data_IF_334553079745
#
_entry.id   IF_334553079745
#
_cell.length_a   1.000
_cell.length_b   1.000
_cell.length_c   1.000
_cell.angle_alpha   90.00
_cell.angle_beta   90.00
_cell.angle_gamma   90.00
#
_symmetry.space_group_name_H-M   'P 1'
#
loop_
_entity.id
_entity.type
_entity.pdbx_description
1 polymer ?
#
# COMPACT_ATOMS: atom_id res chain seq x y z
N UNK A 1 60.16 62.54 33.23
CA UNK A 1 59.91 62.85 34.31
C UNK A 1 58.73 62.38 34.75
N UNK A 2 58.39 61.81 35.60
CA UNK A 2 57.79 62.20 37.24
C UNK A 2 56.94 63.32 37.69
N UNK A 3 56.10 62.90 37.95
CA UNK A 3 55.34 62.19 39.59
C UNK A 3 54.22 62.03 40.16
N UNK A 4 53.82 61.34 40.56
CA UNK A 4 52.92 61.25 41.90
C UNK A 4 51.39 61.98 41.78
N UNK A 5 50.56 61.44 42.58
CA UNK A 5 50.09 60.40 43.70
C UNK A 5 48.62 60.75 43.75
N UNK A 6 47.66 60.17 44.44
CA UNK A 6 46.86 60.99 44.93
C UNK A 6 45.20 59.77 45.02
N UNK A 7 45.40 59.14 46.39
CA UNK A 7 44.28 58.09 46.65
C UNK A 7 42.95 59.22 47.03
N UNK A 8 41.73 58.44 46.83
CA UNK A 8 40.54 58.53 47.80
C UNK A 8 39.45 57.94 47.65
N UNK A 9 39.41 57.08 48.35
CA UNK A 9 38.37 56.17 48.28
C UNK A 9 36.64 56.83 48.87
N UNK A 10 35.76 56.53 48.40
CA UNK A 10 34.73 56.51 48.51
C UNK A 10 33.34 54.81 48.54
N UNK A 11 33.26 54.76 49.01
CA UNK A 11 32.52 53.61 48.84
C UNK A 11 31.06 53.82 49.29
N UNK A 12 29.78 53.29 48.25
CA UNK A 12 28.65 53.63 48.61
C UNK A 12 27.57 52.64 47.34
N UNK A 13 27.31 51.74 47.79
CA UNK A 13 26.17 50.94 47.28
C UNK A 13 25.74 50.65 46.03
N UNK A 14 25.95 49.03 45.89
CA UNK A 14 25.65 48.22 44.76
C UNK A 14 24.08 48.69 44.64
N UNK A 15 23.34 48.94 43.30
CA UNK A 15 22.13 48.69 42.81
C UNK A 15 21.97 47.87 41.79
N UNK A 16 21.38 46.56 42.30
CA UNK A 16 21.69 45.20 41.19
C UNK A 16 20.61 45.55 40.17
N UNK A 17 21.27 45.58 39.12
CA UNK A 17 19.98 45.61 37.80
C UNK A 17 20.42 44.33 37.73
N UNK A 18 19.36 43.48 37.44
CA UNK A 18 18.73 42.06 37.26
C UNK A 18 17.96 42.64 35.96
N UNK A 19 18.73 42.13 34.48
CA UNK A 19 18.53 42.07 33.62
C UNK A 19 17.76 40.28 33.38
N UNK A 20 16.45 40.66 33.20
CA UNK A 20 15.72 39.50 33.06
C UNK A 20 15.99 39.51 31.88
N UNK A 21 16.50 38.85 31.06
CA UNK A 21 16.61 38.09 30.18
C UNK A 21 15.40 37.25 29.90
N UNK A 22 14.49 37.84 29.30
CA UNK A 22 13.41 37.10 28.42
C UNK A 22 14.11 36.26 27.42
N UNK A 23 14.50 35.13 27.75
CA UNK A 23 14.38 33.70 26.49
C UNK A 23 12.91 33.51 26.06
N UNK A 24 13.14 34.18 25.05
CA UNK A 24 11.95 33.87 24.06
C UNK A 24 12.60 32.39 23.60
N UNK A 25 11.66 31.52 24.42
CA UNK A 25 11.18 30.10 23.68
C UNK A 25 10.73 30.01 22.71
N UNK A 26 11.48 29.67 21.77
CA UNK A 26 10.70 29.41 20.58
C UNK A 26 9.90 28.57 20.58
N UNK A 27 8.55 28.64 20.03
CA UNK A 27 7.60 27.70 20.26
C UNK A 27 7.41 27.31 19.12
N UNK A 28 7.54 25.70 19.06
CA UNK A 28 7.50 24.67 17.88
C UNK A 28 6.46 25.43 16.72
N UNK A 29 6.81 25.72 15.63
CA UNK A 29 5.73 26.03 14.44
C UNK A 29 4.43 25.40 14.54
N UNK A 30 2.89 25.51 14.73
CA UNK A 30 2.18 25.09 14.92
C UNK A 30 2.01 24.20 13.08
N UNK A 31 1.55 22.74 14.10
CA UNK A 31 0.96 21.89 12.63
C UNK A 31 -0.09 22.57 11.88
N UNK A 32 0.38 22.60 10.68
CA UNK A 32 -0.91 23.65 9.64
C UNK A 32 -2.28 22.39 9.73
N UNK A 33 -3.13 22.45 10.16
CA UNK A 33 -4.14 21.60 9.81
C UNK A 33 -5.12 22.33 8.64
N UNK A 34 -5.39 21.73 7.65
CA UNK A 34 -6.42 22.13 6.16
C UNK A 34 -7.46 21.49 6.34
N UNK A 35 -8.27 22.19 6.10
CA UNK A 35 -9.71 21.29 5.85
C UNK A 35 -9.75 21.20 4.47
N UNK A 36 -10.23 19.94 3.72
CA UNK A 36 -10.33 19.99 2.06
C UNK A 36 -11.65 18.60 2.44
N UNK A 37 -12.32 18.53 1.38
CA UNK A 37 -13.32 17.73 0.96
C UNK A 37 -12.45 16.11 1.19
N UNK A 38 -13.44 15.32 2.17
CA UNK A 38 -13.60 14.20 2.45
C UNK A 38 -14.21 13.45 1.86
N UNK A 39 -15.13 13.86 0.31
CA UNK A 39 -15.91 12.98 0.01
C UNK A 39 -17.23 12.48 0.91
N UNK A 40 -17.94 11.48 1.07
CA UNK A 40 -18.81 11.10 1.79
C UNK A 40 -18.78 11.15 3.26
N UNK A 41 -17.79 11.84 4.09
CA UNK A 41 -16.88 12.56 4.97
C UNK A 41 -17.42 13.21 5.25
N UNK A 42 -18.10 14.18 4.48
CA UNK A 42 -17.98 16.11 4.02
C UNK A 42 -16.55 16.66 4.49
N UNK A 43 -16.33 17.70 4.56
CA UNK A 43 -14.86 18.74 5.05
C UNK A 43 -14.52 17.58 6.30
N UNK A 44 -13.49 17.28 5.75
CA UNK A 44 -12.31 16.66 6.99
C UNK A 44 -11.00 17.66 7.27
N UNK A 45 -10.70 17.43 8.57
CA UNK A 45 -9.31 18.28 9.51
C UNK A 45 -8.06 17.34 8.64
N UNK A 46 -7.58 18.04 7.69
CA UNK A 46 -6.26 17.22 7.42
C UNK A 46 -4.53 17.67 8.38
N UNK A 47 -4.37 17.48 8.74
CA UNK A 47 -3.12 17.61 9.88
C UNK A 47 -1.75 16.90 9.48
N UNK A 48 -0.96 17.48 8.61
CA UNK A 48 0.26 17.09 8.25
C UNK A 48 1.35 17.05 8.64
N UNK A 49 2.21 15.59 8.97
CA UNK A 49 3.83 15.60 9.80
C UNK A 49 4.56 16.60 9.04
N UNK A 50 5.13 17.14 10.25
CA UNK A 50 6.52 18.13 10.00
C UNK A 50 7.96 17.43 9.36
N UNK A 51 7.90 16.44 9.67
CA UNK A 51 8.86 15.25 8.92
C UNK A 51 8.57 14.11 8.08
N UNK A 52 9.36 13.26 7.91
CA UNK A 52 9.27 12.33 6.95
C UNK A 52 8.00 11.54 7.27
N UNK A 53 7.12 11.54 6.46
CA UNK A 53 5.82 10.39 6.31
C UNK A 53 6.32 9.33 6.79
N UNK A 54 5.63 9.14 7.90
CA UNK A 54 5.64 7.62 8.40
C UNK A 54 4.55 6.49 8.27
N UNK A 55 3.34 7.14 7.79
CA UNK A 55 2.16 6.67 8.04
C UNK A 55 1.02 7.54 7.71
N UNK A 56 -0.10 6.63 7.55
CA UNK A 56 -1.41 7.60 6.92
C UNK A 56 -2.73 7.06 7.86
N UNK A 57 -3.59 7.86 8.73
CA UNK A 57 -4.13 7.26 9.59
C UNK A 57 -5.22 8.31 9.65
N UNK A 58 -6.48 7.35 9.27
CA UNK A 58 -8.12 8.06 9.58
C UNK A 58 -8.39 7.90 10.94
N UNK A 59 -8.66 8.74 11.34
CA UNK A 59 -8.77 9.17 12.98
C UNK A 59 -10.57 9.71 12.93
N UNK A 60 -11.49 8.64 13.18
CA UNK A 60 -12.62 8.75 13.41
C UNK A 60 -12.84 9.90 14.97
N UNK A 61 -13.84 10.75 15.33
CA UNK A 61 -14.25 10.91 16.59
C UNK A 61 -15.25 10.00 17.24
N UNK A 62 -15.19 10.43 18.53
CA UNK A 62 -16.50 9.93 19.31
C UNK A 62 -17.93 10.27 18.85
N UNK A 63 -18.89 10.05 19.16
CA UNK A 63 -20.30 9.99 19.61
C UNK A 63 -20.53 11.29 18.86
N UNK A 64 -20.36 12.50 19.90
CA UNK A 64 -20.71 13.68 19.63
C UNK A 64 -20.21 14.53 18.48
N UNK A 65 -18.98 13.66 17.75
CA UNK A 65 -18.78 14.69 16.12
C UNK A 65 -17.24 14.95 16.99
N UNK A 66 -16.35 15.68 15.74
CA UNK A 66 -14.98 16.18 15.98
C UNK A 66 -14.91 17.06 17.11
N UNK A 67 -13.87 17.14 18.38
CA UNK A 67 -13.63 18.01 19.35
C UNK A 67 -12.09 18.16 19.60
N UNK A 68 -12.11 19.23 20.04
CA UNK A 68 -10.64 19.34 20.84
C UNK A 68 -9.52 18.55 20.78
N UNK A 69 -10.11 17.50 21.67
CA UNK A 69 -9.41 16.11 21.97
C UNK A 69 -9.17 15.34 21.21
N UNK A 70 -9.87 15.18 19.71
CA UNK A 70 -9.53 14.71 18.49
C UNK A 70 -8.55 15.46 17.73
N UNK A 71 -8.55 16.39 17.96
CA UNK A 71 -7.66 17.50 17.21
C UNK A 71 -6.22 17.15 17.95
N UNK A 72 -6.20 17.51 19.27
CA UNK A 72 -4.73 16.82 19.91
C UNK A 72 -4.36 15.97 19.60
N UNK A 73 -5.42 14.62 19.62
CA UNK A 73 -4.92 13.27 19.14
C UNK A 73 -4.05 13.60 17.49
N UNK A 74 -4.62 14.16 16.78
CA UNK A 74 -4.22 14.55 15.13
C UNK A 74 -3.03 15.21 15.52
N UNK A 75 -2.77 16.32 16.03
CA UNK A 75 -1.46 16.65 16.62
C UNK A 75 -0.41 15.81 16.80
N UNK A 76 -1.07 15.23 17.80
CA UNK A 76 0.46 14.32 18.32
C UNK A 76 0.77 13.28 17.13
N UNK A 77 -0.12 12.49 16.85
CA UNK A 77 0.05 11.50 15.32
C UNK A 77 1.04 11.96 14.64
N UNK A 78 1.00 13.39 14.04
CA UNK A 78 1.16 14.24 13.10
C UNK A 78 2.67 14.55 13.31
N UNK A 79 2.68 14.58 14.72
CA UNK A 79 4.29 14.72 15.56
C UNK A 79 5.25 14.24 15.07
N UNK A 80 4.32 12.71 15.13
CA UNK A 80 5.05 11.16 15.14
C UNK A 80 5.37 10.59 13.92
N UNK A 81 4.89 11.95 12.93
CA UNK A 81 5.25 11.67 11.54
C UNK A 81 4.13 10.93 11.05
N UNK A 82 3.08 10.88 11.07
CA UNK A 82 1.24 10.14 10.72
C UNK A 82 0.66 11.53 9.44
N UNK A 83 0.49 11.32 8.81
CA UNK A 83 -0.41 12.22 8.10
C UNK A 83 -1.47 11.98 8.39
N UNK A 84 -2.70 12.71 9.13
CA UNK A 84 -3.81 12.33 9.88
C UNK A 84 -5.13 13.13 9.19
N UNK A 85 -6.03 12.51 9.11
CA UNK A 85 -7.39 13.21 8.91
C UNK A 85 -8.15 12.98 9.47
N UNK A 86 -8.95 13.61 9.92
CA UNK A 86 -9.93 13.92 11.20
C UNK A 86 -11.36 13.75 10.76
N UNK A 87 -11.73 12.55 11.17
CA UNK A 87 -13.32 12.54 10.53
C UNK A 87 -14.56 12.65 11.80
N UNK A 88 -15.23 13.55 11.28
CA UNK A 88 -16.57 13.53 12.12
C UNK A 88 -17.52 12.68 12.36
N UNK A 89 -17.75 11.75 13.44
CA UNK A 89 -18.72 10.34 12.66
C UNK A 89 -19.84 10.82 12.63
N UNK A 90 -20.24 11.74 13.88
CA UNK A 90 -21.95 12.14 13.52
C UNK A 90 -21.86 12.87 11.91
N UNK A 91 -21.23 13.29 11.41
CA UNK A 91 -21.51 13.82 10.23
C UNK A 91 -21.35 12.99 9.07
N UNK A 92 -20.48 11.88 9.32
CA UNK A 92 -20.17 10.82 8.74
C UNK A 92 -21.77 9.68 8.55
N UNK A 93 -22.22 9.37 9.77
CA UNK A 93 -23.10 9.02 9.89
C UNK A 93 -24.54 9.21 8.98
N UNK A 94 -25.16 10.76 9.60
CA UNK A 94 -26.07 11.66 8.49
C UNK A 94 -25.49 11.64 7.31
N UNK A 95 -24.76 12.08 6.68
CA UNK A 95 -24.53 12.07 5.09
C UNK A 95 -24.64 10.56 4.33
N UNK A 96 -23.96 9.25 4.96
CA UNK A 96 -24.36 7.61 4.73
C UNK A 96 -26.29 7.73 4.83
N UNK A 97 -26.74 8.47 5.87
CA UNK A 97 -28.26 7.86 6.20
C UNK A 97 -28.58 8.88 4.89
N UNK A 98 -28.55 10.29 4.52
CA UNK A 98 -28.66 10.55 3.60
C UNK A 98 -29.02 10.48 2.02
N UNK A 99 -28.01 9.17 1.67
CA UNK A 99 -27.91 8.38 0.41
C UNK A 99 -28.77 7.16 0.44
N UNK A 100 -29.38 7.43 -1.39
CA UNK A 100 -30.25 6.05 -1.13
C UNK A 100 -29.22 4.74 -1.66
N UNK A 101 -28.71 4.10 -0.67
CA UNK A 101 -27.71 3.09 -0.75
C UNK A 101 -28.69 2.15 0.27
N UNK A 102 -28.13 0.99 0.14
CA UNK A 102 -29.16 -0.40 0.66
C UNK A 102 -27.94 -0.91 1.72
N UNK A 103 -26.55 -0.44 1.51
CA UNK A 103 -25.58 -0.58 2.62
C UNK A 103 -24.53 -0.10 2.11
N UNK A 104 -23.69 0.47 2.98
CA UNK A 104 -22.36 1.41 2.68
C UNK A 104 -20.60 0.47 2.87
N UNK A 105 -20.15 0.80 2.06
CA UNK A 105 -18.50 0.36 2.02
C UNK A 105 -17.78 0.96 2.37
N UNK A 106 -17.56 1.04 3.98
CA UNK A 106 -17.01 2.10 4.48
C UNK A 106 -15.48 2.10 4.39
N UNK A 107 -15.06 1.03 4.17
CA UNK A 107 -13.25 1.02 3.65
C UNK A 107 -13.24 1.71 2.47
N UNK A 108 -14.01 1.21 1.81
CA UNK A 108 -13.84 2.23 0.41
C UNK A 108 -13.57 3.67 0.71
N UNK A 109 -14.40 4.10 2.09
CA UNK A 109 -14.42 5.75 1.84
C UNK A 109 -12.98 6.27 2.26
N UNK A 110 -12.28 5.74 2.98
CA UNK A 110 -10.63 5.56 3.44
C UNK A 110 -10.05 5.63 3.04
N UNK A 111 -10.05 3.88 1.62
CA UNK A 111 -9.30 3.89 0.85
C UNK A 111 -9.48 5.49 -0.58
N UNK A 112 -10.25 5.98 -0.63
CA UNK A 112 -10.55 6.98 -1.11
C UNK A 112 -9.71 7.91 -1.06
N UNK A 113 -10.16 8.26 0.31
CA UNK A 113 -9.45 9.32 1.02
C UNK A 113 -7.95 9.66 1.18
N UNK A 114 -7.42 8.39 1.54
CA UNK A 114 -5.67 8.41 1.13
C UNK A 114 -5.40 8.06 -0.08
N UNK A 115 -5.66 7.78 -1.22
CA UNK A 115 -5.31 7.96 -2.33
C UNK A 115 -5.41 9.40 -3.18
N UNK A 116 -6.42 10.12 -2.57
CA UNK A 116 -6.62 11.63 -2.82
C UNK A 116 -5.72 12.35 -2.41
N UNK A 117 -5.19 12.02 -0.72
CA UNK A 117 -4.17 13.17 0.01
C UNK A 117 -3.06 12.72 -0.34
N UNK A 118 -2.59 11.44 -0.02
CA UNK A 118 -1.29 10.89 -0.47
C UNK A 118 -0.71 11.62 -2.00
N UNK A 119 -1.51 11.94 -2.75
CA UNK A 119 -1.53 12.28 -4.10
C UNK A 119 -1.03 13.87 -4.22
N UNK A 120 -1.51 14.54 -3.19
CA UNK A 120 -1.56 16.06 -3.17
C UNK A 120 -0.56 16.43 -2.33
N UNK A 121 -0.38 15.04 -1.53
CA UNK A 121 0.69 15.69 -0.69
C UNK A 121 2.31 15.05 -1.56
N UNK A 122 2.40 14.63 -2.49
CA UNK A 122 3.19 14.32 -3.72
C UNK A 122 4.51 13.38 -3.16
N UNK A 123 3.76 12.43 -2.00
CA UNK A 123 4.21 11.31 -1.15
C UNK A 123 5.15 10.55 -1.87
N UNK A 124 6.28 10.23 -2.05
CA UNK A 124 7.15 9.04 -3.12
C UNK A 124 6.96 7.72 -3.00
N UNK A 125 5.84 7.01 -0.97
CA UNK A 125 4.89 6.07 -1.40
C UNK A 125 4.04 6.09 -0.44
N UNK A 126 3.11 5.25 -1.06
CA UNK A 126 1.26 5.34 -0.53
C UNK A 126 1.83 4.73 0.76
N UNK A 127 0.84 4.79 1.70
CA UNK A 127 0.79 4.50 3.37
C UNK A 127 -0.61 3.90 3.26
N UNK A 128 -0.83 2.87 3.23
CA UNK A 128 -2.11 2.23 3.52
C UNK A 128 -2.50 2.65 5.00
N UNK A 129 -4.07 3.20 4.66
CA UNK A 129 -4.09 4.28 5.74
C UNK A 129 -4.13 3.09 7.20
N UNK A 130 -3.96 3.90 8.31
CA UNK A 130 -4.39 3.05 9.64
C UNK A 130 -5.61 3.87 9.75
N UNK A 131 -6.64 2.79 10.41
CA UNK A 131 -8.29 3.74 10.85
C UNK A 131 -8.20 3.31 11.75
N UNK A 132 -8.44 4.23 12.80
CA UNK A 132 -8.45 4.68 14.23
C UNK A 132 -9.43 5.23 14.89
N UNK A 133 -10.07 5.31 16.44
CA UNK A 133 -10.75 6.01 16.95
C UNK A 133 -11.23 5.77 18.25
N UNK A 134 -12.00 6.23 18.93
CA UNK A 134 -12.54 5.99 20.43
C UNK A 134 -13.85 6.02 20.41
N UNK A 135 -14.71 5.32 21.55
CA UNK A 135 -16.11 5.05 21.25
C UNK A 135 -16.98 4.46 19.87
N UNK A 136 -17.62 5.23 19.15
CA UNK A 136 -17.77 5.15 17.99
C UNK A 136 -16.82 5.08 16.60
N UNK A 137 -16.21 6.10 17.07
CA UNK A 137 -14.67 5.93 16.14
C UNK A 137 -14.07 4.83 16.08
N UNK A 138 -14.31 3.91 17.23
CA UNK A 138 -13.40 2.68 17.57
C UNK A 138 -14.34 1.66 17.16
N UNK A 139 -15.60 1.77 17.53
CA UNK A 139 -16.14 0.85 16.84
C UNK A 139 -16.47 0.82 14.87
N UNK A 140 -16.69 2.18 14.17
CA UNK A 140 -16.39 2.49 12.81
C UNK A 140 -14.75 1.81 12.13
N UNK A 141 -13.78 1.98 13.31
CA UNK A 141 -12.13 1.75 12.39
C UNK A 141 -12.84 0.29 12.41
N UNK A 142 -13.29 -0.96 13.30
CA UNK A 142 -13.35 -2.44 13.67
C UNK A 142 -14.10 -2.44 12.26
N UNK A 143 -15.20 -1.82 11.88
CA UNK A 143 -15.97 -2.70 10.95
C UNK A 143 -15.75 -2.18 9.30
N UNK A 144 -14.32 -1.02 9.63
CA UNK A 144 -13.82 -0.79 8.28
C UNK A 144 -12.73 -1.87 7.93
N UNK A 145 -12.45 -2.48 8.67
CA UNK A 145 -11.21 -3.66 8.81
C UNK A 145 -11.80 -4.61 8.50
N UNK A 146 -13.10 -4.96 8.98
CA UNK A 146 -13.93 -6.44 9.02
C UNK A 146 -14.46 -6.32 7.36
N UNK A 147 -14.70 -5.17 6.56
CA UNK A 147 -15.07 -5.21 5.35
C UNK A 147 -13.88 -4.95 4.19
N UNK A 148 -13.18 -4.36 4.97
CA UNK A 148 -11.58 -4.03 3.96
C UNK A 148 -11.21 -5.64 2.77
N UNK A 149 -10.94 -5.74 1.93
CA UNK A 149 -9.80 -6.21 1.25
C UNK A 149 -8.59 -6.35 1.89
N UNK A 150 -7.87 -7.42 1.58
CA UNK A 150 -6.12 -7.43 1.91
C UNK A 150 -5.64 -6.45 1.21
N UNK A 151 -4.88 -6.02 2.11
CA UNK A 151 -3.90 -4.84 1.53
C UNK A 151 -4.95 -3.65 1.04
N UNK A 152 -5.94 -3.17 1.83
CA UNK A 152 -6.74 -2.04 1.83
C UNK A 152 -6.42 -1.11 2.71
N UNK A 153 -6.74 -1.73 4.02
CA UNK A 153 -6.40 -1.18 5.51
C UNK A 153 -5.18 -1.78 5.96
N UNK A 154 -4.09 -1.15 6.43
CA UNK A 154 -2.85 -1.00 6.86
C UNK A 154 -3.19 -1.68 8.34
N UNK A 155 -4.43 -1.57 8.99
CA UNK A 155 -4.75 -2.17 10.74
C UNK A 155 -5.64 -1.14 11.56
N UNK A 156 -6.02 -1.38 12.68
CA UNK A 156 -6.83 -0.51 13.17
C UNK A 156 -6.68 -0.67 14.42
N UNK A 157 -6.53 0.57 15.19
CA UNK A 157 -6.77 1.05 16.72
C UNK A 157 -7.65 1.13 17.34
N UNK A 158 -8.56 0.66 18.14
CA UNK A 158 -9.93 0.92 18.76
C UNK A 158 -10.03 0.50 20.31
N UNK A 159 -10.24 2.19 20.91
CA UNK A 159 -10.02 1.94 21.90
C UNK A 159 -11.17 2.81 22.86
N UNK A 160 -11.91 2.58 24.38
CA UNK A 160 -13.12 2.21 24.75
C UNK A 160 -14.32 2.29 23.73
N UNK A 161 -14.17 1.52 22.58
CA UNK A 161 -15.13 1.02 21.46
C UNK A 161 -16.78 0.71 21.99
N UNK A 162 -17.37 1.67 21.09
CA UNK A 162 -18.78 1.10 21.59
C UNK A 162 -19.22 -0.06 21.62
N UNK A 163 -20.23 -0.52 22.38
CA UNK A 163 -20.98 -1.83 22.53
C UNK A 163 -21.60 -1.69 21.04
N UNK A 164 -22.06 -0.92 20.66
CA UNK A 164 -22.90 -1.29 19.10
C UNK A 164 -22.74 -0.32 18.17
N UNK A 165 -22.23 -0.51 16.45
CA UNK A 165 -21.96 0.95 15.85
C UNK A 165 -23.40 1.69 15.38
N UNK A 166 -23.61 2.53 15.51
CA UNK A 166 -24.51 3.32 14.93
C UNK A 166 -25.01 2.86 13.70
N UNK A 167 -26.48 2.58 13.93
CA UNK A 167 -27.28 1.65 12.68
C UNK A 167 -27.11 2.32 11.75
N UNK A 168 -27.07 3.94 11.49
CA UNK A 168 -26.87 4.64 10.00
C UNK A 168 -25.79 4.45 9.41
N UNK A 169 -24.12 3.58 10.06
CA UNK A 169 -23.47 3.54 8.64
C UNK A 169 -23.43 2.13 8.14
N UNK A 170 -24.46 1.47 8.41
CA UNK A 170 -25.36 -0.09 7.45
C UNK A 170 -24.62 -0.95 6.60
N UNK A 171 -23.23 -1.09 7.62
CA UNK A 171 -22.30 -2.18 6.18
C UNK A 171 -23.05 -2.71 5.41
N UNK A 172 -22.12 -2.86 4.52
CA UNK A 172 -22.21 -3.48 3.60
C UNK A 172 -21.59 -5.11 3.85
N UNK A 173 -22.49 -6.30 3.82
CA UNK A 173 -21.84 -7.53 4.08
C UNK A 173 -20.83 -7.82 2.97
N UNK A 174 -19.85 -8.27 3.63
CA UNK A 174 -18.71 -9.04 2.85
C UNK A 174 -18.82 -9.55 1.67
N UNK A 175 -18.41 -8.90 0.57
CA UNK A 175 -18.23 -9.64 -0.71
C UNK A 175 -17.68 -11.28 -0.79
N UNK A 176 -18.71 -12.04 -0.82
CA UNK A 176 -18.37 -13.48 -0.99
C UNK A 176 -17.35 -14.21 -1.91
N UNK A 177 -17.03 -13.10 -3.02
CA UNK A 177 -16.41 -13.55 -4.40
C UNK A 177 -14.97 -13.00 -3.89
N UNK A 178 -14.60 -12.58 -2.41
CA UNK A 178 -13.57 -12.20 -2.38
C UNK A 178 -12.90 -13.00 -0.90
N UNK A 179 -11.99 -13.87 -0.89
CA UNK A 179 -11.65 -14.63 0.36
C UNK A 179 -10.68 -13.62 0.75
N UNK A 180 -11.18 -13.78 2.22
CA UNK A 180 -10.55 -12.96 3.36
C UNK A 180 -9.93 -13.52 4.51
N UNK A 181 -8.88 -12.98 5.11
CA UNK A 181 -8.46 -12.70 6.58
C UNK A 181 -9.73 -12.51 7.23
N UNK A 182 -10.22 -13.35 8.19
CA UNK A 182 -11.41 -12.58 9.40
C UNK A 182 -10.63 -10.82 9.45
N UNK A 183 -9.73 -10.61 9.97
CA UNK A 183 -9.37 -9.14 9.86
C UNK A 183 -8.18 -9.19 9.25
N UNK A 184 -7.69 -8.23 8.13
CA UNK A 184 -6.59 -7.90 7.31
C UNK A 184 -5.66 -6.99 7.93
N UNK A 185 -4.34 -7.05 8.25
CA UNK A 185 -3.56 -5.99 8.75
C UNK A 185 -3.98 -6.27 10.63
N UNK A 186 -3.07 -5.34 10.79
CA UNK A 186 -3.03 -5.12 12.48
C UNK A 186 -4.58 -4.84 13.13
N UNK A 187 -4.18 -5.52 14.57
CA UNK A 187 -5.86 -4.93 15.39
C UNK A 187 -5.37 -4.77 16.35
N UNK A 188 -5.61 -3.64 17.13
CA UNK A 188 -5.11 -3.04 18.40
C UNK A 188 -6.12 -2.41 19.29
N UNK A 189 -6.02 -3.06 20.37
CA UNK A 189 -8.07 -2.72 20.96
C UNK A 189 -7.52 -2.81 22.51
N UNK A 190 -8.15 -1.52 23.03
CA UNK A 190 -7.97 -1.08 24.73
C UNK A 190 -9.14 -1.08 25.21
N UNK A 191 -9.84 -1.60 25.93
CA UNK A 191 -11.03 -1.69 26.73
C UNK A 191 -11.18 -0.50 27.16
N UNK A 192 -10.28 0.29 27.88
CA UNK A 192 -10.54 1.44 28.34
C UNK A 192 -9.42 2.14 27.96
N UNK A 193 -9.26 3.54 27.67
CA UNK A 193 -8.90 4.53 27.34
C UNK A 193 -9.35 5.68 26.70
N UNK A 194 -8.15 6.77 26.91
CA UNK A 194 -8.74 8.19 25.94
C UNK A 194 -7.69 8.31 24.31
N UNK A 195 -7.83 9.39 23.65
CA UNK A 195 -6.82 10.06 22.71
C UNK A 195 -5.34 9.73 23.08
N UNK A 196 -4.64 9.84 24.26
CA UNK A 196 -3.56 9.83 24.11
C UNK A 196 -3.29 8.21 24.51
N UNK A 197 -3.57 6.98 24.72
CA UNK A 197 -3.85 5.53 24.76
C UNK A 197 -4.03 5.57 23.17
N UNK A 198 -4.90 5.97 22.51
CA UNK A 198 -4.64 5.37 21.18
C UNK A 198 -3.54 6.16 20.11
N UNK A 199 -2.98 7.03 20.43
CA UNK A 199 -1.96 8.01 19.92
C UNK A 199 -0.76 7.09 20.06
N UNK A 200 -0.46 6.27 21.31
CA UNK A 200 0.50 5.96 21.68
C UNK A 200 0.15 4.19 20.73
N UNK A 201 -0.90 3.46 20.66
CA UNK A 201 -0.92 2.53 20.01
C UNK A 201 -0.59 2.57 18.76
N UNK A 202 -1.24 3.78 17.76
CA UNK A 202 -1.23 3.98 16.32
C UNK A 202 0.66 4.32 16.34
N UNK A 203 0.92 5.08 16.83
CA UNK A 203 2.31 5.54 16.93
C UNK A 203 3.55 3.62 17.18
N UNK A 204 3.10 3.23 17.70
CA UNK A 204 4.13 1.77 17.89
C UNK A 204 3.98 1.35 15.84
N UNK A 205 2.74 1.04 15.65
CA UNK A 205 2.62 1.22 14.06
C UNK A 205 3.08 1.94 12.58
N UNK A 206 3.53 3.10 13.18
CA UNK A 206 4.38 3.78 12.14
C UNK A 206 5.76 3.46 11.56
N UNK A 207 5.89 3.40 10.18
CA UNK A 207 7.17 2.81 9.75
C UNK A 207 8.31 3.91 10.23
N UNK A 208 9.53 2.57 10.46
CA UNK A 208 10.76 3.55 10.85
C UNK A 208 11.48 3.69 9.83
N UNK A 209 11.71 4.54 9.73
CA UNK A 209 12.71 5.21 8.49
C UNK A 209 14.24 4.78 8.41
N UNK A 210 14.78 3.88 9.30
CA UNK A 210 15.97 3.75 9.28
C UNK A 210 16.60 2.21 9.35
N UNK A 211 15.52 1.56 8.38
CA UNK A 211 16.26 -0.03 8.06
C UNK A 211 17.02 0.28 6.81
N UNK A 212 18.30 -0.08 6.64
CA UNK A 212 18.75 0.05 5.33
C UNK A 212 19.54 -1.88 4.66
N UNK A 213 18.96 -2.83 5.45
CA UNK A 213 19.38 -4.05 5.10
C UNK A 213 18.75 -4.48 3.77
N UNK A 214 19.28 -5.01 3.21
CA UNK A 214 19.37 -5.18 1.89
C UNK A 214 18.23 -6.84 1.94
N UNK A 215 18.19 -7.05 2.95
CA UNK A 215 17.27 -8.10 2.70
C UNK A 215 15.72 -7.89 3.17
N UNK A 216 16.28 -6.88 3.60
CA UNK A 216 14.60 -6.65 4.20
C UNK A 216 13.81 -6.33 3.13
N UNK A 217 12.08 -6.78 3.28
CA UNK A 217 10.96 -6.62 1.96
C UNK A 217 9.88 -5.75 2.77
N UNK A 218 10.29 -5.53 4.12
CA UNK A 218 8.82 -4.44 4.44
C UNK A 218 8.92 -2.98 3.95
N UNK A 219 9.53 -2.43 3.12
CA UNK A 219 9.45 -1.58 2.14
C UNK A 219 8.73 -1.94 1.09
N UNK A 220 8.48 -2.95 1.06
CA UNK A 220 7.60 -3.79 -0.02
C UNK A 220 6.17 -3.84 0.13
N UNK A 221 5.12 -3.10 -0.79
CA UNK A 221 3.90 -3.64 -1.17
C UNK A 221 3.44 -4.89 -0.77
N UNK A 222 3.71 -6.34 -0.45
CA UNK A 222 3.69 -7.44 -0.44
C UNK A 222 2.53 -8.37 0.07
N UNK A 223 2.11 -9.11 -0.61
CA UNK A 223 1.01 -9.94 0.09
C UNK A 223 1.27 -11.64 0.04
N UNK A 224 1.95 -12.01 1.51
CA UNK A 224 2.07 -13.19 1.96
C UNK A 224 1.33 -14.26 1.58
N UNK A 225 0.75 -15.36 0.79
CA UNK A 225 0.11 -16.00 0.77
C UNK A 225 1.18 -17.66 0.80
N UNK A 226 1.37 -17.99 2.17
CA UNK A 226 1.92 -19.09 2.00
C UNK A 226 1.59 -20.66 1.92
N UNK A 227 2.07 -21.05 1.43
CA UNK A 227 0.92 -22.42 1.19
C UNK A 227 1.23 -23.73 2.16
N UNK A 228 0.22 -24.25 2.74
CA UNK A 228 0.02 -25.54 3.91
C UNK A 228 1.23 -27.06 3.26
N UNK A 229 2.20 -26.89 3.47
CA UNK A 229 2.76 -28.63 3.31
C UNK A 229 3.39 -27.74 2.10
N UNK A 230 4.09 -27.28 1.25
CA UNK A 230 3.75 -26.13 0.39
C UNK A 230 5.21 -27.19 -0.46
N UNK A 231 5.25 -27.52 -1.77
CA UNK A 231 5.77 -28.30 -2.29
C UNK A 231 7.10 -28.03 -3.42
N UNK A 232 7.39 -26.88 -2.54
CA UNK A 232 9.17 -26.51 -2.90
C UNK A 232 9.04 -24.91 -3.91
N UNK A 233 7.84 -25.36 -4.46
CA UNK A 233 7.58 -23.53 -5.42
C UNK A 233 6.83 -22.64 -5.10
N UNK A 234 7.31 -21.53 -5.63
CA UNK A 234 7.24 -19.89 -5.29
C UNK A 234 6.40 -19.28 -6.52
N UNK A 235 5.31 -18.73 -6.66
CA UNK A 235 4.90 -17.29 -7.53
C UNK A 235 5.11 -16.32 -6.83
N UNK A 236 5.50 -15.45 -7.65
CA UNK A 236 5.46 -14.11 -7.53
C UNK A 236 4.92 -13.33 -8.58
N UNK A 237 3.45 -12.78 -7.93
CA UNK A 237 2.45 -12.22 -9.14
C UNK A 237 2.78 -10.48 -9.03
N UNK A 238 2.90 -9.91 -9.68
CA UNK A 238 2.91 -8.57 -9.71
C UNK A 238 1.40 -8.61 -10.15
N UNK A 239 0.60 -7.79 -10.00
CA UNK A 239 -1.01 -7.08 -9.71
C UNK A 239 -1.24 -6.04 -11.68
N UNK A 240 -2.41 -5.70 -11.90
CA UNK A 240 -2.48 -4.66 -12.65
C UNK A 240 -2.79 -3.58 -11.88
N UNK A 241 -3.21 -2.14 -12.68
CA UNK A 241 -3.06 -0.67 -12.06
C UNK A 241 -3.45 -0.51 -11.27
N UNK A 242 -4.99 -0.97 -10.91
CA UNK A 242 -5.75 -1.08 -9.85
C UNK A 242 -5.67 -1.50 -8.43
N UNK A 243 -4.18 -2.58 -8.37
CA UNK A 243 -3.30 -2.87 -7.32
C UNK A 243 -3.93 -4.48 -7.05
N UNK A 244 -3.75 -4.99 -6.22
CA UNK A 244 -3.82 -6.29 -5.63
C UNK A 244 -5.59 -6.53 -5.23
N UNK A 245 -6.35 -6.92 -6.19
CA UNK A 245 -7.65 -7.05 -6.80
C UNK A 245 -8.11 -8.65 -6.97
N UNK A 246 -9.58 -8.51 -7.23
CA UNK A 246 -9.99 -9.89 -7.60
C UNK A 246 -9.51 -10.98 -8.56
N UNK A 247 -8.98 -10.58 -10.00
CA UNK A 247 -8.12 -11.33 -10.60
C UNK A 247 -6.85 -11.95 -9.73
N UNK A 248 -6.07 -10.92 -9.66
CA UNK A 248 -4.47 -11.40 -9.14
C UNK A 248 -4.66 -12.21 -7.89
N UNK A 249 -5.97 -11.95 -6.54
CA UNK A 249 -6.16 -12.61 -5.26
C UNK A 249 -6.57 -14.06 -5.94
N UNK A 250 -7.12 -13.85 -6.80
CA UNK A 250 -8.21 -15.63 -7.37
C UNK A 250 -7.47 -16.06 -7.66
N UNK A 251 -6.14 -16.16 -8.70
CA UNK A 251 -5.01 -17.09 -9.35
C UNK A 251 -4.16 -17.07 -8.10
N UNK A 252 -3.78 -16.42 -7.57
CA UNK A 252 -2.72 -16.00 -6.34
C UNK A 252 -3.20 -17.28 -5.14
N UNK A 253 -4.68 -17.29 -4.83
CA UNK A 253 -4.65 -18.06 -3.78
C UNK A 253 -5.53 -19.11 -4.57
N UNK A 254 -5.68 -19.27 -6.08
CA UNK A 254 -5.65 -20.80 -6.39
C UNK A 254 -4.52 -21.84 -6.47
N UNK A 255 -3.53 -20.83 -6.54
CA UNK A 255 -2.18 -21.63 -6.78
C UNK A 255 -1.74 -22.08 -5.21
N UNK A 256 -2.04 -21.07 -4.26
CA UNK A 256 -1.56 -21.52 -2.71
C UNK A 256 -2.48 -22.84 -2.28
N UNK A 257 -3.46 -22.89 -2.84
CA UNK A 257 -4.27 -23.69 -2.56
C UNK A 257 -4.46 -25.26 -2.78
N UNK A 258 -3.49 -25.03 -4.33
CA UNK A 258 -2.75 -25.89 -4.65
C UNK A 258 -1.69 -25.89 -4.66
N UNK A 259 -0.96 -25.81 -3.51
CA UNK A 259 0.27 -26.05 -2.93
C UNK A 259 1.93 -25.08 -3.07
N UNK A 260 1.31 -24.27 -4.24
CA UNK A 260 2.26 -23.41 -4.42
C UNK A 260 2.17 -21.85 -3.25
N UNK A 261 3.20 -21.59 -2.65
CA UNK A 261 3.50 -20.53 -1.83
C UNK A 261 3.68 -19.40 -2.67
N UNK A 262 2.52 -18.08 -2.36
CA UNK A 262 2.19 -16.77 -3.16
C UNK A 262 2.83 -15.31 -3.04
N UNK A 263 3.92 -14.92 -3.58
CA UNK A 263 3.82 -13.50 -2.95
C UNK A 263 3.47 -12.32 -4.21
N UNK A 264 2.59 -11.81 -3.46
CA UNK A 264 2.25 -11.05 -4.21
C UNK A 264 2.78 -9.39 -4.28
N UNK A 265 2.72 -8.16 -5.26
CA UNK A 265 3.28 -7.63 -5.18
C UNK A 265 2.03 -6.39 -5.99
N UNK A 266 1.90 -5.58 -5.63
CA UNK A 266 0.94 -4.97 -5.01
C UNK A 266 1.19 -3.63 -6.00
N UNK A 267 0.86 -3.79 -7.48
CA UNK A 267 1.68 -2.76 -8.44
C UNK A 267 1.15 -1.31 -8.29
N UNK A 268 -0.28 -1.16 -7.57
CA UNK A 268 -0.24 0.26 -7.60
C UNK A 268 0.14 1.24 -6.24
N UNK A 269 0.61 0.48 -5.66
CA UNK A 269 1.34 0.90 -4.25
C UNK A 269 2.65 1.08 -4.51
N UNK A 270 3.54 -0.32 -5.52
CA UNK A 270 4.69 -0.23 -5.40
C UNK A 270 5.14 0.84 -6.78
N UNK A 271 3.90 1.10 -7.80
CA UNK A 271 4.29 2.20 -8.58
C UNK A 271 3.52 3.31 -8.50
N UNK A 272 2.99 3.52 -7.29
CA UNK A 272 2.81 5.11 -6.77
C UNK A 272 3.74 6.29 -7.24
N UNK A 273 5.03 5.26 -7.17
CA UNK A 273 6.16 6.73 -7.90
C UNK A 273 6.52 5.59 -8.89
N UNK A 274 7.46 6.50 -9.63
CA UNK A 274 8.00 5.77 -10.56
C UNK A 274 9.61 5.40 -10.14
N UNK A 275 9.29 4.16 -10.41
CA UNK A 275 9.81 2.80 -10.43
C UNK A 275 11.12 2.13 -11.85
N UNK A 276 12.21 2.96 -11.77
CA UNK A 276 12.93 2.58 -13.02
C UNK A 276 13.31 0.70 -12.87
N UNK A 277 13.72 0.36 -14.03
CA UNK A 277 13.29 -1.02 -14.80
C UNK A 277 14.58 -1.86 -13.76
N UNK A 278 15.88 -1.14 -13.25
CA UNK A 278 16.74 -1.55 -12.97
C UNK A 278 16.77 -1.58 -11.22
N UNK A 279 15.51 -1.07 -10.63
CA UNK A 279 14.91 -1.11 -9.07
C UNK A 279 13.73 -2.05 -9.25
N UNK A 280 13.03 -1.99 -10.07
CA UNK A 280 11.58 -3.38 -10.32
C UNK A 280 12.73 -5.09 -9.82
N UNK A 281 13.93 -4.90 -10.57
CA UNK A 281 14.59 -5.85 -11.07
C UNK A 281 14.99 -6.63 -9.30
N UNK A 282 15.91 -5.54 -8.76
CA UNK A 282 16.45 -5.46 -7.37
C UNK A 282 15.45 -5.95 -6.65
N UNK A 283 14.25 -5.00 -6.56
CA UNK A 283 13.26 -5.59 -5.66
C UNK A 283 12.77 -6.96 -5.40
N UNK A 284 12.83 -7.48 -6.94
CA UNK A 284 12.06 -8.78 -7.65
C UNK A 284 13.22 -9.95 -7.17
N UNK A 285 14.45 -9.47 -7.15
CA UNK A 285 15.69 -9.83 -6.60
C UNK A 285 15.17 -10.59 -4.78
N UNK A 286 15.10 -9.30 -4.19
CA UNK A 286 15.17 -9.32 -2.58
C UNK A 286 14.05 -10.01 -2.57
N UNK A 287 12.75 -9.92 -2.65
CA UNK A 287 11.89 -10.99 -2.85
C UNK A 287 12.11 -12.64 -2.78
N UNK A 288 12.35 -12.68 -4.23
CA UNK A 288 12.91 -13.78 -4.11
C UNK A 288 14.04 -14.56 -3.54
N UNK A 289 14.88 -14.34 -3.11
CA UNK A 289 16.10 -15.06 -1.81
C UNK A 289 15.25 -14.64 -0.65
N UNK A 290 14.39 -13.73 -0.20
CA UNK A 290 13.52 -13.67 1.40
C UNK A 290 12.55 -14.68 1.28
N UNK A 291 11.97 -14.99 0.33
CA UNK A 291 11.07 -15.98 0.30
C UNK A 291 11.15 -17.16 -0.19
N UNK A 292 12.15 -17.58 -1.23
CA UNK A 292 12.72 -18.96 -0.95
C UNK A 292 13.42 -19.52 0.26
N UNK A 293 14.13 -18.70 0.66
CA UNK A 293 14.34 -18.80 1.83
C UNK A 293 13.76 -19.51 3.21
N UNK A 294 13.09 -18.02 3.19
CA UNK A 294 11.47 -18.49 4.26
C UNK A 294 10.77 -19.55 3.94
N UNK A 295 10.40 -19.81 2.28
CA UNK A 295 9.65 -21.26 2.29
C UNK A 295 9.89 -22.52 1.79
N UNK A 296 11.17 -22.62 2.00
CA UNK A 296 12.21 -23.42 1.25
C UNK A 296 12.12 -23.39 0.10
N UNK A 297 11.48 -22.68 -0.87
CA UNK A 297 11.80 -22.79 -2.41
C UNK A 297 12.78 -22.72 -3.03
N UNK A 298 12.51 -23.98 -4.44
CA UNK A 298 13.59 -23.28 -5.15
C UNK A 298 13.37 -23.21 -6.67
N UNK A 299 11.69 -23.58 -6.89
CA UNK A 299 11.38 -23.21 -8.48
C UNK A 299 10.77 -21.88 -8.41
N UNK A 300 10.45 -20.79 -9.31
CA UNK A 300 9.87 -19.63 -9.24
C UNK A 300 9.28 -19.65 -10.51
N UNK A 301 7.61 -19.35 -10.01
CA UNK A 301 6.82 -19.12 -11.16
C UNK A 301 6.75 -17.13 -10.92
N UNK A 302 7.11 -16.41 -12.23
CA UNK A 302 6.68 -15.05 -12.30
C UNK A 302 5.49 -15.18 -12.98
N UNK A 303 4.54 -14.25 -12.55
CA UNK A 303 3.27 -14.09 -12.98
C UNK A 303 3.11 -12.45 -12.90
N UNK A 304 2.67 -11.97 -14.12
CA UNK A 304 1.95 -10.82 -14.24
C UNK A 304 0.56 -10.39 -15.06
N UNK A 305 0.09 -9.43 -14.26
CA UNK A 305 -1.03 -9.29 -14.74
C UNK A 305 -1.31 -7.59 -15.03
N UNK A 306 -1.83 -7.82 -16.66
CA UNK A 306 -1.89 -6.09 -17.25
C UNK A 306 -0.72 -5.39 -17.17
N UNK A 307 -0.71 -4.10 -16.13
CA UNK A 307 0.45 -3.49 -16.36
C UNK A 307 2.02 -4.17 -15.67
N UNK A 308 1.27 -5.54 -14.41
CA UNK A 308 2.40 -6.24 -13.50
C UNK A 308 2.94 -7.25 -15.14
N UNK A 309 2.37 -7.57 -16.05
CA UNK A 309 2.51 -8.00 -17.44
C UNK A 309 3.66 -7.59 -18.30
N UNK A 310 3.19 -6.08 -18.48
CA UNK A 310 4.22 -5.00 -19.17
C UNK A 310 5.63 -4.82 -18.36
N UNK A 311 5.82 -4.94 -17.28
CA UNK A 311 7.05 -4.60 -16.27
C UNK A 311 7.75 -6.21 -16.15
N UNK A 312 7.44 -7.40 -16.28
CA UNK A 312 8.20 -8.63 -16.25
C UNK A 312 9.17 -8.79 -16.81
N UNK A 313 9.07 -8.46 -18.23
CA UNK A 313 10.07 -8.64 -18.80
C UNK A 313 11.53 -7.55 -18.76
N UNK A 314 11.43 -6.70 -18.73
CA UNK A 314 12.22 -5.57 -17.86
C UNK A 314 12.89 -5.87 -16.75
N UNK A 315 11.97 -6.88 -15.73
CA UNK A 315 12.51 -7.11 -14.49
C UNK A 315 13.28 -8.47 -14.51
N UNK A 316 12.87 -9.33 -15.16
CA UNK A 316 13.66 -10.50 -15.83
C UNK A 316 14.89 -10.59 -16.36
N UNK A 317 14.62 -9.94 -17.11
CA UNK A 317 15.93 -9.34 -18.22
C UNK A 317 17.34 -8.99 -17.14
N UNK A 318 17.00 -8.37 -15.81
CA UNK A 318 18.24 -7.52 -15.38
C UNK A 318 18.67 -8.51 -14.09
N UNK A 319 17.79 -9.59 -13.58
CA UNK A 319 17.90 -10.84 -12.74
C UNK A 319 19.18 -11.48 -12.39
N UNK A 320 19.92 -11.24 -11.71
CA UNK A 320 20.90 -12.16 -11.16
C UNK A 320 20.90 -13.17 -11.53
N UNK A 321 21.97 -13.96 -12.36
CA UNK A 321 21.93 -15.38 -12.86
C UNK A 321 21.34 -16.16 -12.45
N UNK A 322 21.86 -16.47 -10.89
CA UNK A 322 21.03 -17.46 -9.73
C UNK A 322 20.22 -17.52 -9.58
N UNK A 323 19.20 -15.86 -9.35
CA UNK A 323 17.87 -16.18 -9.51
C UNK A 323 17.18 -16.43 -10.78
N UNK A 324 17.75 -16.11 -11.84
CA UNK A 324 17.18 -15.69 -13.04
C UNK A 324 16.79 -17.70 -13.57
N UNK A 325 17.78 -18.35 -12.90
CA UNK A 325 17.66 -19.94 -13.43
C UNK A 325 16.93 -20.41 -12.13
N UNK A 326 16.48 -19.83 -11.23
CA UNK A 326 15.11 -20.30 -10.49
C UNK A 326 13.87 -20.41 -11.27
N UNK A 327 13.96 -19.17 -12.29
CA UNK A 327 12.93 -19.11 -13.05
C UNK A 327 12.21 -19.89 -13.75
N UNK A 328 11.35 -21.28 -13.38
CA UNK A 328 10.56 -21.94 -14.25
C UNK A 328 9.66 -22.01 -15.18
N UNK A 329 8.50 -20.69 -15.20
CA UNK A 329 7.60 -19.77 -16.35
C UNK A 329 7.43 -18.46 -15.90
N UNK A 330 7.31 -17.56 -16.60
CA UNK A 330 6.72 -16.38 -17.12
C UNK A 330 5.12 -16.34 -17.75
N UNK A 331 4.11 -16.40 -16.52
CA UNK A 331 3.07 -15.83 -17.34
C UNK A 331 2.48 -14.38 -17.32
N UNK A 332 2.56 -14.03 -18.35
CA UNK A 332 2.11 -12.75 -19.01
C UNK A 332 0.36 -12.68 -19.26
N UNK A 333 -0.26 -12.11 -18.19
CA UNK A 333 -2.27 -11.68 -18.46
C UNK A 333 -2.11 -10.45 -19.17
N UNK A 334 -2.56 -10.68 -20.37
CA UNK A 334 -3.15 -8.85 -20.36
C UNK A 334 -1.97 -7.98 -21.31
N UNK A 335 -1.08 -8.86 -21.86
CA UNK A 335 0.04 -7.75 -22.22
C UNK A 335 0.63 -7.20 -23.19
N UNK A 336 0.67 -5.67 -23.05
CA UNK A 336 0.80 -4.80 -23.54
C UNK A 336 1.47 -4.33 -24.63
N UNK A 337 2.17 -4.11 -25.35
CA UNK A 337 3.12 -3.54 -26.49
C UNK A 337 4.55 -2.32 -25.50
N UNK A 338 3.65 -1.96 -24.38
CA UNK A 338 4.46 -0.94 -23.94
C UNK A 338 4.27 -1.27 -22.48
N UNK A 339 5.26 -0.25 -21.54
CA UNK A 339 5.57 -0.26 -20.31
C UNK A 339 5.77 0.95 -19.78
N UNK A 340 4.70 1.41 -18.92
CA UNK A 340 4.76 2.18 -17.88
C UNK A 340 5.63 1.99 -16.64
N UNK A 341 6.20 2.52 -16.35
CA UNK A 341 6.77 2.18 -14.57
C UNK A 341 6.54 3.25 -13.91
N UNK A 342 5.36 3.85 -13.51
CA UNK A 342 4.55 4.74 -12.83
C UNK A 342 3.19 4.94 -13.05
N UNK A 343 2.43 4.22 -11.94
CA UNK A 343 0.65 4.64 -12.15
C UNK A 343 0.04 5.64 -11.89
N UNK A 344 -0.46 6.45 -13.07
CA UNK A 344 -1.39 7.65 -12.59
C UNK A 344 -2.64 7.52 -13.18
N UNK A 345 -3.14 8.22 -12.51
CA UNK A 345 -5.01 8.12 -12.09
C UNK A 345 -5.78 8.07 -13.70
N UNK A 346 -5.16 8.26 -14.40
CA UNK A 346 -5.42 8.21 -15.74
C UNK A 346 -5.45 6.61 -16.48
N UNK A 347 -4.57 6.45 -15.83
CA UNK A 347 -4.38 4.69 -16.47
C UNK A 347 -5.42 3.66 -16.11
N UNK A 348 -5.87 4.28 -14.89
CA UNK A 348 -7.35 3.40 -14.28
C UNK A 348 -8.88 3.50 -14.72
N UNK A 349 -8.62 4.43 -15.80
CA UNK A 349 -10.00 4.62 -16.61
C UNK A 349 -9.73 4.18 -18.35
N UNK A 350 -8.50 3.23 -18.05
CA UNK A 350 -8.40 2.29 -19.42
C UNK A 350 -7.66 3.64 -21.10
N UNK A 351 -6.58 4.43 -20.20
CA UNK A 351 -6.11 4.85 -21.12
C UNK A 351 -4.69 4.51 -21.71
N UNK A 352 -4.31 4.94 -22.49
CA UNK A 352 -3.22 4.32 -23.41
C UNK A 352 -1.74 4.95 -22.89
N UNK A 353 -1.07 4.00 -22.49
CA UNK A 353 0.33 4.75 -22.04
C UNK A 353 0.64 5.35 -22.21
N UNK A 354 1.80 5.78 -21.67
CA UNK A 354 2.06 7.49 -21.28
C UNK A 354 3.88 7.96 -22.25
N UNK A 355 3.95 8.81 -22.57
CA UNK A 355 4.55 9.22 -23.49
C UNK A 355 6.04 8.56 -23.04
N UNK A 356 6.32 8.52 -21.95
CA UNK A 356 6.96 7.71 -21.36
C UNK A 356 7.15 6.22 -21.18
N UNK A 357 6.32 5.48 -21.76
CA UNK A 357 6.27 3.91 -21.59
C UNK A 357 7.80 3.61 -22.40
N UNK A 358 8.09 2.45 -22.33
CA UNK A 358 9.13 1.73 -22.56
C UNK A 358 8.42 0.57 -24.00
N UNK A 359 8.96 0.54 -24.96
CA UNK A 359 8.91 -0.61 -26.01
C UNK A 359 9.34 -1.84 -25.01
N UNK A 360 8.35 -2.86 -25.35
CA UNK A 360 8.11 -4.02 -24.41
C UNK A 360 9.16 -5.20 -25.46
N UNK A 361 8.98 -4.84 -26.65
CA UNK A 361 9.36 -5.74 -27.79
C UNK A 361 11.01 -6.64 -27.74
N UNK A 362 11.89 -4.97 -27.37
CA UNK A 362 13.25 -5.40 -27.30
C UNK A 362 13.67 -6.37 -26.06
N UNK A 363 12.85 -5.93 -24.95
CA UNK A 363 13.16 -6.84 -23.52
C UNK A 363 12.81 -8.83 -23.95
N UNK A 364 11.55 -8.46 -24.35
CA UNK A 364 10.71 -9.91 -24.42
C UNK A 364 11.72 -10.37 -26.01
N UNK A 365 12.35 -9.96 -26.53
CA UNK A 365 12.88 -10.46 -27.58
C UNK A 365 14.19 -11.47 -26.61
N UNK A 366 14.72 -10.97 -25.41
CA UNK A 366 15.49 -11.63 -24.77
C UNK A 366 15.46 -12.38 -23.37
N UNK A 367 14.02 -12.56 -23.19
CA UNK A 367 13.35 -13.98 -22.58
C UNK A 367 13.43 -15.00 -23.24
N UNK A 368 13.76 -16.18 -22.61
CA UNK A 368 13.97 -17.59 -23.28
C UNK A 368 12.51 -17.90 -23.35
N UNK A 369 11.75 -18.28 -25.10
CA UNK A 369 10.40 -18.30 -25.15
C UNK A 369 9.50 -19.45 -24.66
N UNK A 370 10.67 -20.85 -23.93
CA UNK A 370 10.32 -21.45 -23.70
C UNK A 370 9.61 -21.25 -21.79
N UNK A 371 9.81 -19.93 -21.29
CA UNK A 371 8.89 -20.11 -20.07
C UNK A 371 8.18 -18.87 -20.19
N UNK A 372 7.99 -18.47 -21.87
CA UNK A 372 6.75 -17.26 -21.65
C UNK A 372 5.22 -18.09 -22.03
N UNK A 373 4.25 -17.77 -21.04
CA UNK A 373 2.96 -18.17 -21.20
C UNK A 373 2.39 -16.74 -21.60
N UNK A 374 1.58 -16.48 -22.59
CA UNK A 374 0.88 -15.10 -23.00
C UNK A 374 -0.27 -15.60 -23.13
N UNK A 375 -1.01 -14.91 -21.96
CA UNK A 375 -2.48 -15.29 -21.91
C UNK A 375 -3.61 -13.85 -22.46
N UNK A 376 -4.24 -13.64 -23.21
CA UNK A 376 -4.93 -12.84 -23.72
C UNK A 376 -6.53 -12.91 -24.42
N UNK A 377 -7.33 -12.13 -23.59
CA UNK A 377 -8.95 -12.34 -24.21
C UNK A 377 -9.17 -12.20 -25.72
N UNK A 378 -10.26 -12.62 -25.74
CA UNK A 378 -10.59 -12.91 -27.70
C UNK A 378 -10.73 -11.42 -27.86
N UNK A 379 -11.69 -10.87 -27.66
CA UNK A 379 -11.73 -9.19 -27.38
C UNK A 379 -11.54 -8.33 -27.04
N UNK A 380 -10.13 -8.65 -26.78
CA UNK A 380 -8.34 -7.94 -26.16
C UNK A 380 -7.58 -7.32 -27.37
N UNK A 381 -7.52 -6.17 -27.74
CA UNK A 381 -6.91 -6.12 -28.72
C UNK A 381 -5.47 -5.06 -29.16
N UNK A 382 -5.27 -4.74 -27.48
CA UNK A 382 -4.45 -3.78 -27.31
C UNK A 382 -3.21 -4.86 -26.27
N UNK A 383 -3.19 -5.98 -26.88
CA UNK A 383 -2.11 -6.87 -27.03
C UNK A 383 -0.87 -7.16 -27.76
N UNK A 384 0.46 -7.63 -26.94
CA UNK A 384 1.16 -7.91 -27.83
C UNK A 384 1.58 -9.94 -28.00
N UNK A 385 0.72 -10.55 -27.32
CA UNK A 385 0.35 -11.90 -27.62
C UNK A 385 0.59 -12.49 -28.71
N UNK A 386 -0.32 -12.20 -29.45
CA UNK A 386 -0.18 -12.51 -30.93
C UNK A 386 1.00 -12.91 -31.55
N UNK A 387 1.69 -11.56 -31.66
CA UNK A 387 3.42 -11.28 -31.73
C UNK A 387 4.66 -12.59 -31.92
N UNK A 388 4.00 -12.95 -30.35
CA UNK A 388 4.98 -14.36 -29.76
C UNK A 388 4.59 -15.84 -30.63
N UNK A 389 3.15 -15.88 -31.47
CA UNK A 389 3.07 -17.28 -31.62
C UNK A 389 3.74 -18.23 -32.38
N UNK A 390 5.05 -17.29 -33.03
CA UNK A 390 6.29 -18.13 -33.88
C UNK A 390 7.17 -18.28 -32.85
N UNK A 391 7.37 -17.91 -31.83
CA UNK A 391 8.70 -17.50 -30.86
C UNK A 391 8.73 -18.98 -30.40
N UNK A 392 8.29 -19.78 -30.11
CA UNK A 392 8.14 -20.88 -29.03
C UNK A 392 7.56 -20.45 -27.73
N UNK A 393 7.07 -19.46 -27.59
CA UNK A 393 6.26 -18.76 -26.35
C UNK A 393 4.99 -19.47 -26.60
N UNK A 394 4.30 -20.03 -25.26
CA UNK A 394 2.91 -20.64 -25.26
C UNK A 394 1.54 -19.72 -24.88
N UNK A 395 1.35 -19.35 -26.85
CA UNK A 395 0.22 -18.29 -26.45
C UNK A 395 -1.32 -18.84 -26.20
N UNK A 396 -1.71 -18.20 -25.23
CA UNK A 396 -3.61 -18.83 -25.01
C UNK A 396 -3.98 -17.67 -25.39
N UNK A 397 -5.30 -17.65 -25.96
CA UNK A 397 -6.35 -17.08 -26.48
C UNK A 397 -7.31 -17.92 -25.52
N UNK A 398 -7.95 -16.63 -24.48
CA UNK A 398 -9.26 -16.95 -23.74
C UNK A 398 -10.64 -16.40 -24.24
N UNK A 399 -11.85 -16.91 -23.79
CA UNK A 399 -12.93 -16.21 -23.82
C UNK A 399 -13.09 -14.42 -22.90
N UNK A 400 -13.82 -13.78 -23.48
CA UNK A 400 -13.77 -12.31 -22.99
C UNK A 400 -12.77 -11.14 -23.28
N UNK A 401 -13.01 -10.18 -22.52
CA UNK A 401 -11.92 -9.02 -22.52
C UNK A 401 -10.65 -8.91 -21.76
N UNK A 402 -10.29 -8.09 -21.25
CA UNK A 402 -8.63 -7.74 -20.76
C UNK A 402 -9.30 -8.60 -19.23
N UNK A 403 -10.86 -8.71 -19.01
CA UNK A 403 -10.16 -9.57 -17.55
C UNK A 403 -10.65 -11.49 -17.47
N UNK A 404 -10.79 -11.50 -19.03
CA UNK A 404 -10.88 -12.56 -18.88
C UNK A 404 -12.06 -13.59 -19.28
N UNK A 405 -13.27 -13.04 -19.09
CA UNK A 405 -14.63 -13.54 -18.65
C UNK A 405 -14.34 -13.97 -17.08
N UNK A 406 -13.78 -13.74 -16.51
CA UNK A 406 -13.29 -14.14 -15.41
C UNK A 406 -13.39 -15.19 -14.39
N UNK A 407 -12.75 -15.84 -15.32
CA UNK A 407 -12.32 -17.30 -15.70
C UNK A 407 -11.31 -17.75 -14.56
N UNK A 408 -10.40 -17.01 -13.79
CA UNK A 408 -9.19 -17.09 -13.38
C UNK A 408 -9.06 -18.54 -12.74
N UNK A 409 -9.71 -19.71 -12.15
CA UNK A 409 -9.71 -20.58 -12.25
C UNK A 409 -8.87 -21.20 -13.38
N UNK A 410 -9.64 -21.21 -14.71
CA UNK A 410 -9.34 -21.93 -16.16
C UNK A 410 -7.72 -21.33 -16.37
N UNK A 411 -7.50 -19.86 -15.40
CA UNK A 411 -5.99 -19.23 -15.92
C UNK A 411 -4.92 -20.05 -15.19
N UNK A 412 -5.20 -20.30 -13.69
CA UNK A 412 -4.28 -20.79 -13.13
C UNK A 412 -4.09 -21.76 -13.00
N UNK A 413 -5.16 -23.10 -13.56
CA UNK A 413 -4.47 -24.37 -13.60
C UNK A 413 -3.58 -24.40 -14.97
N UNK A 414 -3.75 -23.76 -16.07
CA UNK A 414 -2.98 -22.98 -17.39
C UNK A 414 -1.23 -22.66 -16.69
N UNK A 415 -1.53 -21.99 -15.51
CA UNK A 415 -0.20 -21.23 -15.09
C UNK A 415 0.45 -22.52 -14.33
N UNK A 416 -0.43 -23.22 -13.29
CA UNK A 416 -0.04 -24.45 -12.89
C UNK A 416 1.20 -25.60 -13.75
N UNK A 417 0.46 -25.69 -14.79
CA UNK A 417 0.69 -27.04 -15.45
C UNK A 417 1.77 -26.49 -16.56
N UNK A 418 2.03 -25.41 -16.27
CA UNK A 418 3.22 -24.79 -17.34
C UNK A 418 4.23 -25.48 -16.30
N UNK A 419 4.08 -24.56 -14.64
CA UNK A 419 4.90 -24.74 -13.80
C UNK A 419 5.74 -26.09 -13.49
N UNK A 420 4.62 -27.24 -13.24
CA UNK A 420 4.73 -28.40 -13.36
C UNK A 420 6.01 -29.04 -14.57
N UNK A 421 6.48 -28.32 -15.49
CA UNK A 421 6.86 -28.59 -16.35
C UNK A 421 8.55 -28.53 -16.07
N UNK A 422 9.31 -29.66 -16.85
CA UNK A 422 10.91 -29.10 -16.58
C UNK A 422 10.85 -28.24 -17.94
N UNK A 423 12.22 -27.14 -17.71
CA UNK A 423 12.43 -26.33 -18.39
C UNK A 423 13.90 -27.02 -19.20
N UNK A 424 13.10 -26.82 -20.58
CA UNK A 424 14.32 -27.46 -21.42
C UNK A 424 16.01 -26.71 -21.13
N UNK A 425 17.29 -27.31 -21.10
CA UNK A 425 18.02 -27.46 -20.86
C UNK A 425 18.35 -25.81 -21.17
N UNK A 426 19.07 -24.86 -21.02
CA UNK A 426 19.48 -23.30 -21.23
C UNK A 426 20.44 -23.39 -22.13
#
# INVERSE_FOLDING_TARGET
MSLKKGIARAAAACAGMMLAGAACATQPAAVKAETVSGGRYGPVTVTKPSGPLRGFVVLFSREAGWNAADQQAADALAKAGAMTVGVDSERYAMNLAAKPETCHHLDGDAEAVSHQLERLAQSSRYFTPIVAGVGQGGAIAKQILSMAPENTIAGVVSVDQAAKLDPRFKPCPPDPTIVRRAMPGFVETAAAGDSAKLVSLVTSHLRDTTSGDELDVSDLPLVELPAKGGNGQLAIVISGDGGWRDLDKTIAEALQRDGVSVVGIDSLRYFWSEKPPAQVSRDLARVMRTYMARWHANRVALVGYSFGADVMPFAYNRLPADLRDKVAVMSLLGFAPAADFQIRVTGWLGMPASDKALKVAPEMAKVPPQLVQCFYGAEEKDTMCPALVNTGADVIKTQGDHHFGRDYIALEKKILGAFGKPVAAR
#
